data_IF_148937695430
#
_entry.id   IF_148937695430
#
_cell.length_a   1.000
_cell.length_b   1.000
_cell.length_c   1.000
_cell.angle_alpha   90.00
_cell.angle_beta   90.00
_cell.angle_gamma   90.00
#
_symmetry.space_group_name_H-M   'P 1'
#
loop_
_entity.id
_entity.type
_entity.pdbx_description
1 polymer ?
#
# COMPACT_ATOMS: atom_id res chain seq x y z
N UNK A 1 5.43 -53.60 59.88
CA UNK A 1 4.40 -52.92 59.32
C UNK A 1 4.02 -51.62 59.13
N UNK A 2 4.63 -50.83 60.06
CA UNK A 2 4.66 -49.48 60.01
C UNK A 2 5.31 -48.65 59.84
N UNK A 3 6.48 -48.85 60.23
CA UNK A 3 8.21 -47.88 60.07
C UNK A 3 7.86 -47.84 58.07
N UNK A 4 7.47 -48.67 57.23
CA UNK A 4 7.75 -48.37 55.85
C UNK A 4 6.88 -47.34 55.68
N UNK A 5 5.62 -47.85 55.96
CA UNK A 5 4.47 -46.78 55.73
C UNK A 5 4.87 -45.45 56.18
N UNK A 6 5.41 -44.72 57.08
CA UNK A 6 5.71 -43.92 57.66
C UNK A 6 7.10 -43.29 56.96
N UNK A 7 8.09 -43.87 56.12
CA UNK A 7 9.03 -43.63 55.41
C UNK A 7 7.93 -43.15 53.73
N UNK A 8 7.25 -43.79 53.45
CA UNK A 8 6.66 -44.25 52.19
C UNK A 8 5.36 -42.94 52.32
N UNK A 9 4.80 -42.27 53.09
CA UNK A 9 4.32 -41.09 53.66
C UNK A 9 5.49 -40.17 53.65
N UNK A 10 6.68 -40.28 53.87
CA UNK A 10 7.33 -38.79 54.29
C UNK A 10 7.85 -38.69 52.62
N UNK A 11 8.38 -39.53 52.13
CA UNK A 11 8.84 -39.56 50.48
C UNK A 11 7.76 -38.74 49.35
N UNK A 12 6.08 -39.34 49.64
CA UNK A 12 5.48 -38.83 48.67
C UNK A 12 4.66 -37.62 49.14
N UNK A 13 5.16 -36.97 50.67
CA UNK A 13 4.73 -36.15 51.12
C UNK A 13 5.99 -34.92 50.13
N UNK A 14 7.39 -35.51 50.11
CA UNK A 14 8.07 -34.38 50.22
C UNK A 14 8.25 -34.06 48.69
N UNK A 15 7.52 -35.43 47.88
CA UNK A 15 7.67 -34.98 46.17
C UNK A 15 6.01 -34.46 46.03
N UNK A 16 4.96 -34.62 46.38
CA UNK A 16 4.22 -33.63 46.26
C UNK A 16 4.07 -31.75 46.67
N UNK A 17 5.17 -31.70 47.70
CA UNK A 17 5.64 -30.47 48.04
C UNK A 17 6.64 -30.01 46.88
N UNK A 18 7.63 -30.75 46.28
CA UNK A 18 8.52 -30.31 44.89
C UNK A 18 7.15 -30.05 43.83
N UNK A 19 6.55 -31.19 43.98
CA UNK A 19 5.45 -30.68 42.65
C UNK A 19 5.07 -29.45 42.55
N UNK A 20 4.56 -29.45 43.89
CA UNK A 20 3.35 -28.27 43.77
C UNK A 20 4.46 -26.55 43.81
N UNK A 21 5.58 -26.59 44.70
CA UNK A 21 6.23 -25.64 43.79
C UNK A 21 6.83 -25.21 42.40
N UNK A 22 7.28 -26.60 41.71
CA UNK A 22 7.29 -26.50 40.83
C UNK A 22 6.35 -25.61 39.62
N UNK A 23 5.30 -26.39 40.19
CA UNK A 23 3.82 -26.05 39.38
C UNK A 23 3.48 -24.43 39.78
N UNK A 24 3.94 -23.52 40.82
CA UNK A 24 3.20 -22.39 41.10
C UNK A 24 4.63 -21.90 40.98
N UNK A 25 6.06 -22.10 40.70
CA UNK A 25 6.78 -21.35 39.70
C UNK A 25 6.66 -21.19 38.39
N UNK A 26 6.05 -22.44 37.87
CA UNK A 26 6.18 -22.57 36.30
C UNK A 26 4.52 -21.29 35.89
N UNK A 27 3.52 -21.45 36.64
CA UNK A 27 2.76 -20.72 36.65
C UNK A 27 2.99 -19.08 36.73
N UNK A 28 3.89 -18.76 37.61
CA UNK A 28 4.22 -17.55 37.51
C UNK A 28 5.15 -17.05 36.85
N UNK A 29 6.49 -17.95 36.30
CA UNK A 29 6.66 -17.73 34.82
C UNK A 29 5.74 -17.38 33.83
N UNK A 30 5.19 -17.78 33.55
CA UNK A 30 4.46 -18.28 32.43
C UNK A 30 3.65 -17.11 32.41
N UNK A 31 2.77 -16.63 33.22
CA UNK A 31 2.38 -15.04 33.76
C UNK A 31 3.53 -14.01 33.68
N UNK A 32 4.19 -13.99 33.95
CA UNK A 32 5.62 -12.96 33.71
C UNK A 32 6.02 -13.33 31.92
N UNK A 33 6.10 -13.96 31.38
CA UNK A 33 6.10 -13.79 30.19
C UNK A 33 4.80 -13.84 29.38
N UNK A 34 4.00 -14.08 29.32
CA UNK A 34 2.87 -13.58 29.13
C UNK A 34 2.26 -11.78 28.93
N UNK A 35 2.70 -11.52 30.08
CA UNK A 35 2.74 -9.80 30.31
C UNK A 35 4.07 -9.17 29.86
N UNK A 36 5.32 -9.89 29.63
CA UNK A 36 6.30 -9.20 28.75
C UNK A 36 5.69 -9.31 27.61
N UNK A 37 5.57 -9.90 26.92
CA UNK A 37 4.90 -10.43 25.49
C UNK A 37 3.43 -9.69 25.20
N UNK A 38 2.68 -9.39 26.22
CA UNK A 38 1.42 -8.33 26.14
C UNK A 38 1.86 -6.82 25.86
N UNK A 39 2.97 -6.45 26.99
CA UNK A 39 4.18 -4.88 26.77
C UNK A 39 4.70 -4.92 25.26
N UNK A 40 5.37 -6.10 24.93
CA UNK A 40 6.20 -5.65 23.67
C UNK A 40 5.70 -5.98 22.43
N UNK A 41 4.70 -6.96 22.24
CA UNK A 41 4.47 -7.00 20.83
C UNK A 41 2.94 -7.01 20.26
N UNK A 42 2.26 -7.05 21.44
CA UNK A 42 0.85 -6.76 21.13
C UNK A 42 0.32 -5.44 20.90
N UNK A 43 -0.45 -4.93 19.77
CA UNK A 43 -0.82 -3.71 19.32
C UNK A 43 -1.66 -3.33 20.54
N UNK A 44 -1.36 -2.14 21.49
CA UNK A 44 -2.15 -2.08 22.52
C UNK A 44 -1.55 -0.69 23.48
N UNK A 45 -2.65 0.60 23.43
CA UNK A 45 -2.01 1.75 24.09
C UNK A 45 -0.88 1.28 24.99
N UNK A 46 -0.10 1.85 24.96
CA UNK A 46 1.39 2.41 25.91
C UNK A 46 2.52 1.29 25.21
N UNK A 47 2.24 -0.24 24.12
CA UNK A 47 3.21 -0.32 23.90
C UNK A 47 3.91 -0.09 22.93
N UNK A 48 5.45 -0.27 22.88
CA UNK A 48 6.22 0.17 21.69
C UNK A 48 5.98 0.06 20.23
N UNK A 49 5.32 -1.63 20.15
CA UNK A 49 4.75 -1.70 19.17
C UNK A 49 3.33 -0.97 18.40
N UNK A 50 2.58 -0.47 19.31
CA UNK A 50 1.67 -0.11 19.03
C UNK A 50 1.85 1.72 18.65
N UNK A 51 3.05 2.18 19.03
CA UNK A 51 3.55 3.14 18.53
C UNK A 51 4.20 3.55 17.44
N UNK A 52 4.79 2.49 17.35
CA UNK A 52 5.61 1.85 16.03
C UNK A 52 5.02 2.16 14.88
N UNK A 53 3.46 1.16 15.08
CA UNK A 53 2.91 0.53 14.21
C UNK A 53 2.02 1.41 13.50
N UNK A 54 1.41 2.42 14.81
CA UNK A 54 0.51 3.99 14.30
C UNK A 54 1.57 4.95 13.89
N UNK A 55 2.76 5.31 14.25
CA UNK A 55 3.57 6.11 13.33
C UNK A 55 5.09 5.43 13.41
N UNK A 56 5.76 4.66 11.91
CA UNK A 56 6.74 3.99 11.36
C UNK A 56 8.00 4.83 12.00
N UNK A 57 9.07 4.61 12.48
CA UNK A 57 10.18 5.51 12.93
C UNK A 57 11.00 5.58 11.61
N UNK A 58 10.95 4.12 10.68
CA UNK A 58 11.94 4.71 9.36
C UNK A 58 11.08 5.08 8.67
N UNK A 59 12.08 6.12 7.83
CA UNK A 59 11.42 6.69 6.44
C UNK A 59 11.64 5.74 5.39
N UNK A 60 10.49 5.93 4.90
CA UNK A 60 9.83 4.54 3.48
C UNK A 60 10.43 5.52 2.85
N UNK A 61 11.00 4.77 0.97
CA UNK A 61 10.93 5.36 0.02
C UNK A 61 10.28 4.30 -0.76
N UNK A 62 9.94 5.33 -1.84
CA UNK A 62 9.34 4.52 -3.40
C UNK A 62 9.74 5.14 -4.57
N UNK A 63 10.60 4.49 -5.48
CA UNK A 63 11.04 4.82 -6.64
C UNK A 63 10.19 4.24 -7.68
N UNK A 64 10.22 5.24 -8.50
CA UNK A 64 9.33 5.02 -10.00
C UNK A 64 10.57 4.63 -10.86
N UNK A 65 10.14 4.10 -12.26
CA UNK A 65 10.82 3.67 -13.30
C UNK A 65 9.75 3.71 -14.47
N UNK A 66 9.76 4.38 -15.25
CA UNK A 66 9.04 4.49 -16.27
C UNK A 66 9.73 3.93 -17.76
N UNK A 67 9.38 3.57 -18.16
CA UNK A 67 9.56 2.92 -20.11
C UNK A 67 8.95 4.43 -20.91
N UNK A 68 9.94 4.95 -21.14
CA UNK A 68 9.90 5.67 -22.46
C UNK A 68 9.77 5.19 -24.00
N UNK A 69 9.12 5.45 -24.46
CA UNK A 69 8.51 4.73 -25.79
C UNK A 69 9.45 5.76 -26.66
N UNK A 70 10.58 5.03 -27.71
CA UNK A 70 11.13 5.51 -28.55
C UNK A 70 11.36 5.99 -29.97
N UNK A 71 9.58 4.62 -30.04
CA UNK A 71 9.46 4.68 -31.89
C UNK A 71 7.85 4.22 -32.29
N UNK A 72 7.25 5.35 -31.30
CA UNK A 72 5.95 5.69 -31.45
C UNK A 72 4.50 4.91 -33.09
N UNK A 73 5.17 6.03 -33.92
CA UNK A 73 4.65 5.80 -35.01
C UNK A 73 5.22 4.23 -35.63
N UNK A 74 6.48 4.07 -35.61
CA UNK A 74 6.58 1.95 -35.85
C UNK A 74 5.81 1.01 -35.18
N UNK A 75 5.33 1.67 -33.83
CA UNK A 75 4.66 0.78 -33.33
C UNK A 75 3.27 0.85 -33.79
N UNK A 76 2.82 2.05 -34.36
CA UNK A 76 1.61 2.43 -35.21
C UNK A 76 1.32 1.73 -36.48
N UNK A 77 2.46 1.46 -36.52
CA UNK A 77 2.71 0.51 -38.24
C UNK A 77 2.89 -1.01 -38.05
N UNK A 78 2.66 -1.33 -36.76
CA UNK A 78 2.67 -2.60 -36.28
C UNK A 78 4.38 -3.37 -36.23
N UNK A 79 5.16 -2.47 -35.80
CA UNK A 79 6.52 -3.02 -35.23
C UNK A 79 6.65 -3.17 -34.14
N UNK A 80 7.77 -3.87 -33.49
CA UNK A 80 8.15 -3.80 -32.10
C UNK A 80 8.57 -2.58 -31.92
N UNK A 81 7.72 -2.71 -30.47
CA UNK A 81 7.83 -1.24 -29.24
C UNK A 81 9.72 -1.52 -29.07
N UNK A 82 10.31 -0.14 -29.00
CA UNK A 82 11.39 0.11 -28.77
C UNK A 82 11.41 1.05 -27.13
N UNK A 83 11.76 0.78 -26.48
CA UNK A 83 11.78 1.32 -24.56
C UNK A 83 12.77 1.47 -23.91
N UNK A 84 13.17 2.96 -23.14
CA UNK A 84 13.87 3.01 -22.50
C UNK A 84 13.67 3.28 -20.77
N UNK A 85 14.43 2.98 -19.78
CA UNK A 85 14.25 2.73 -18.79
C UNK A 85 14.31 4.23 -18.11
N UNK A 86 13.51 5.05 -17.80
CA UNK A 86 14.26 6.60 -17.02
C UNK A 86 13.69 6.48 -15.48
N UNK A 87 14.54 6.79 -14.87
CA UNK A 87 14.32 6.50 -13.34
C UNK A 87 16.01 6.68 -12.50
N UNK A 88 15.71 6.52 -10.96
CA UNK A 88 14.61 6.85 -10.10
C UNK A 88 14.00 7.75 -9.94
N UNK A 89 12.43 7.98 -9.88
CA UNK A 89 12.24 9.36 -9.40
C UNK A 89 11.97 8.53 -8.07
N UNK A 90 12.49 9.25 -6.63
CA UNK A 90 12.34 8.88 -5.83
C UNK A 90 11.03 9.69 -4.59
N UNK A 91 10.47 9.15 -4.06
CA UNK A 91 9.65 9.95 -3.39
C UNK A 91 9.44 9.30 -1.50
N UNK A 92 9.84 10.02 -0.48
CA UNK A 92 9.99 9.46 0.79
C UNK A 92 8.36 9.54 0.85
N UNK A 93 7.83 8.24 1.72
CA UNK A 93 6.14 8.49 2.38
C UNK A 93 5.97 8.56 3.54
N UNK A 94 5.46 9.24 4.23
CA UNK A 94 4.74 9.87 5.35
C UNK A 94 3.96 8.76 5.62
N UNK A 95 4.08 7.81 6.58
CA UNK A 95 2.69 6.93 6.42
C UNK A 95 2.50 7.15 8.20
N UNK A 96 1.17 6.66 8.61
CA UNK A 96 0.39 7.64 9.66
C UNK A 96 -0.70 6.68 9.76
N UNK A 97 -1.41 6.28 11.21
CA UNK A 97 -2.86 5.03 11.17
C UNK A 97 -3.25 6.63 11.93
N UNK A 98 -4.69 6.68 11.06
CA UNK A 98 -5.34 7.60 11.92
C UNK A 98 -6.96 6.74 12.26
N UNK A 99 -7.85 7.86 13.09
CA UNK A 99 -9.17 6.98 13.68
C UNK A 99 -8.93 5.99 14.59
N UNK A 100 -8.09 4.99 14.87
CA UNK A 100 -7.74 4.17 15.60
C UNK A 100 -8.83 3.97 16.89
N UNK A 101 -9.43 2.42 16.78
CA UNK A 101 -10.62 1.96 17.19
C UNK A 101 -10.12 0.56 17.71
N UNK A 102 -10.06 0.24 18.90
CA UNK A 102 -10.03 -1.14 19.68
C UNK A 102 -11.68 -1.89 20.07
N UNK A 103 -11.55 -2.44 18.91
CA UNK A 103 -12.84 -3.77 19.13
C UNK A 103 -13.15 -5.14 20.20
N UNK A 104 -13.83 -4.98 20.29
CA UNK A 104 -13.76 -7.06 21.12
C UNK A 104 -12.80 -7.34 22.63
N UNK A 105 -12.81 -6.04 22.68
CA UNK A 105 -12.45 -5.90 24.28
C UNK A 105 -10.56 -5.88 24.08
N UNK A 106 -10.27 -5.31 22.94
CA UNK A 106 -8.77 -5.24 22.47
C UNK A 106 -8.36 -5.96 21.65
N UNK A 107 -9.23 -7.23 21.17
CA UNK A 107 -8.68 -8.61 20.60
C UNK A 107 -8.88 -7.79 18.84
N UNK A 108 -9.63 -6.70 18.73
CA UNK A 108 -9.75 -6.35 17.31
C UNK A 108 -9.27 -4.56 17.20
N UNK A 109 -8.89 -4.15 15.96
CA UNK A 109 -8.08 -2.94 16.01
C UNK A 109 -8.63 -2.66 14.57
N UNK A 110 -9.10 -1.33 14.91
CA UNK A 110 -9.67 -0.66 13.09
C UNK A 110 -8.68 0.38 12.87
N UNK A 111 -8.33 1.02 12.04
CA UNK A 111 -7.53 2.40 11.10
C UNK A 111 -7.47 2.32 9.88
N UNK A 112 -7.68 3.72 10.06
CA UNK A 112 -7.01 4.62 8.90
C UNK A 112 -5.76 4.74 8.73
N UNK A 113 -5.52 4.38 7.13
CA UNK A 113 -4.22 4.42 7.07
C UNK A 113 -3.50 5.55 6.06
N UNK A 114 -3.33 6.33 6.27
CA UNK A 114 -2.90 7.85 5.86
C UNK A 114 -1.36 7.61 5.17
N UNK A 115 -1.11 7.97 3.36
CA UNK A 115 -0.06 7.63 3.08
C UNK A 115 -0.07 9.18 2.38
N UNK A 116 1.33 9.99 2.40
CA UNK A 116 1.38 10.81 1.32
C UNK A 116 2.88 10.71 1.12
N UNK A 117 3.31 11.51 -0.25
CA UNK A 117 4.47 11.23 -1.08
C UNK A 117 5.34 12.50 -1.00
N UNK A 118 6.33 12.55 -0.60
CA UNK A 118 7.30 13.58 -0.68
C UNK A 118 8.58 13.97 -1.46
N UNK A 119 8.64 14.39 -3.09
CA UNK A 119 9.60 14.06 -4.12
C UNK A 119 10.99 14.52 -3.42
N UNK A 120 12.06 13.60 -3.26
CA UNK A 120 12.91 13.23 -3.06
C UNK A 120 14.10 13.90 -4.09
N UNK A 121 14.71 15.04 -4.57
CA UNK A 121 15.31 15.56 -5.72
C UNK A 121 16.83 14.85 -5.86
N UNK A 122 17.33 14.82 -4.86
CA UNK A 122 18.91 14.51 -4.55
C UNK A 122 18.71 13.07 -4.49
N UNK A 123 17.57 12.11 -4.64
CA UNK A 123 17.90 10.85 -4.72
C UNK A 123 16.83 10.45 -6.15
N UNK A 124 16.78 11.28 -6.49
CA UNK A 124 16.50 11.00 -8.63
C UNK A 124 17.22 11.59 -9.41
N UNK A 125 16.97 10.65 -10.49
CA UNK A 125 17.24 11.45 -12.02
C UNK A 125 17.31 12.76 -12.24
N UNK A 126 16.05 12.79 -12.20
CA UNK A 126 15.99 14.38 -12.64
C UNK A 126 14.44 14.61 -12.01
N UNK A 127 13.90 16.07 -12.44
CA UNK A 127 12.84 16.64 -11.61
C UNK A 127 11.36 15.99 -12.31
N UNK A 128 10.51 15.67 -11.43
CA UNK A 128 9.35 15.06 -12.06
C UNK A 128 7.90 15.76 -12.54
N UNK A 129 8.60 17.29 -11.80
CA UNK A 129 7.64 18.38 -13.08
C UNK A 129 7.59 18.71 -14.09
N UNK A 130 9.57 18.66 -14.86
CA UNK A 130 9.67 18.94 -15.89
C UNK A 130 9.67 17.82 -17.02
N UNK A 131 10.99 16.56 -16.22
CA UNK A 131 11.26 15.58 -17.45
C UNK A 131 9.24 14.68 -17.42
N UNK A 132 9.86 14.58 -19.12
CA UNK A 132 9.13 14.35 -19.93
C UNK A 132 8.87 12.48 -20.35
N UNK A 133 7.67 12.03 -20.16
CA UNK A 133 7.80 10.03 -20.30
C UNK A 133 6.39 10.12 -21.72
N UNK A 134 6.98 10.01 -22.74
CA UNK A 134 5.79 9.63 -23.62
C UNK A 134 5.66 7.78 -23.66
N UNK A 135 4.17 7.65 -23.28
CA UNK A 135 4.13 6.34 -23.29
C UNK A 135 2.56 6.24 -23.49
N UNK A 136 1.60 5.12 -23.48
CA UNK A 136 0.32 5.20 -23.93
C UNK A 136 -0.30 5.78 -23.39
N UNK A 137 -1.40 6.38 -23.90
CA UNK A 137 -2.45 7.09 -23.52
C UNK A 137 -3.63 6.44 -22.69
N UNK A 138 -3.56 6.10 -21.45
CA UNK A 138 -4.01 5.20 -20.99
C UNK A 138 -5.55 5.64 -21.13
N UNK A 139 -5.68 7.01 -20.41
CA UNK A 139 -7.51 7.17 -20.71
C UNK A 139 -7.98 6.92 -21.76
N UNK A 140 -7.50 7.17 -22.92
CA UNK A 140 -8.15 6.85 -24.33
C UNK A 140 -8.01 5.24 -24.58
N UNK A 141 -6.67 4.91 -24.32
CA UNK A 141 -7.08 3.30 -24.37
C UNK A 141 -8.24 2.73 -23.13
N UNK A 142 -8.40 3.12 -22.12
CA UNK A 142 -9.65 2.57 -21.41
C UNK A 142 -10.81 2.86 -21.94
N UNK A 143 -11.06 4.29 -22.19
CA UNK A 143 -12.78 4.64 -22.69
C UNK A 143 -12.59 4.06 -24.36
N UNK A 144 -12.15 3.29 -25.09
CA UNK A 144 -11.57 2.50 -26.36
C UNK A 144 -12.14 0.96 -25.75
N UNK A 145 -11.85 0.51 -24.58
CA UNK A 145 -12.59 -0.55 -23.91
C UNK A 145 -14.14 -0.64 -23.27
N UNK A 146 -13.69 0.14 -22.66
CA UNK A 146 -15.60 0.91 -22.32
C UNK A 146 -16.31 0.77 -23.65
N UNK A 147 -15.63 1.48 -24.13
CA UNK A 147 -16.82 1.74 -25.86
C UNK A 147 -16.78 -0.05 -26.78
N UNK A 148 -17.12 -1.31 -25.85
CA UNK A 148 -17.15 -2.31 -26.52
C UNK A 148 -18.85 -2.51 -27.05
N UNK A 149 -19.66 -2.15 -26.03
CA UNK A 149 -20.73 -2.45 -27.05
C UNK A 149 -21.56 -0.97 -26.56
N UNK A 150 -22.66 -0.50 -27.65
CA UNK A 150 -23.70 0.08 -27.34
C UNK A 150 -24.00 1.39 -27.93
N UNK A 151 -24.55 2.73 -27.69
CA UNK A 151 -24.38 3.94 -27.91
C UNK A 151 -23.33 4.49 -27.88
N UNK A 152 -22.76 4.27 -26.28
CA UNK A 152 -21.49 4.97 -25.97
C UNK A 152 -20.53 5.00 -26.80
N UNK A 153 -20.30 3.60 -27.31
CA UNK A 153 -19.40 3.32 -28.05
C UNK A 153 -19.34 3.96 -29.22
N UNK A 154 -20.50 4.65 -29.90
CA UNK A 154 -20.62 5.61 -31.32
C UNK A 154 -20.07 7.20 -30.51
N UNK A 155 -20.43 7.42 -29.45
CA UNK A 155 -20.06 9.07 -28.42
C UNK A 155 -18.22 8.58 -28.60
N UNK A 156 -18.31 7.77 -27.95
CA UNK A 156 -16.62 8.03 -27.81
C UNK A 156 -15.40 7.60 -29.28
N UNK A 157 -16.20 6.94 -29.89
CA UNK A 157 -15.33 6.74 -31.05
C UNK A 157 -15.48 8.25 -32.09
N UNK A 158 -17.03 8.87 -31.70
CA UNK A 158 -17.33 10.28 -32.36
C UNK A 158 -16.23 11.04 -31.43
N UNK A 159 -15.82 11.34 -30.51
CA UNK A 159 -15.02 12.04 -29.73
C UNK A 159 -13.46 11.83 -29.86
N UNK A 160 -13.15 10.57 -29.79
CA UNK A 160 -11.61 10.67 -30.12
C UNK A 160 -11.23 10.64 -31.41
N UNK A 161 -12.30 10.41 -32.39
CA UNK A 161 -12.12 11.04 -33.90
C UNK A 161 -12.31 12.54 -34.16
N UNK A 162 -13.08 13.25 -33.56
CA UNK A 162 -13.33 14.92 -33.77
C UNK A 162 -12.29 15.69 -32.95
N UNK A 163 -11.47 15.03 -31.68
CA UNK A 163 -10.22 15.76 -30.65
C UNK A 163 -9.06 15.20 -30.95
N UNK A 164 -9.10 14.16 -32.33
CA UNK A 164 -7.37 13.39 -32.88
C UNK A 164 -7.11 12.97 -31.57
N UNK A 165 -7.53 12.19 -30.96
CA UNK A 165 -6.51 12.01 -29.49
C UNK A 165 -5.67 10.74 -30.46
N UNK A 166 -4.48 10.90 -29.93
CA UNK A 166 -3.47 9.80 -30.10
C UNK A 166 -3.12 8.23 -29.37
N UNK A 167 -2.47 8.11 -29.55
CA UNK A 167 -2.63 6.54 -28.89
C UNK A 167 -1.24 6.51 -27.85
N UNK A 168 -0.26 7.66 -28.18
CA UNK A 168 0.65 7.56 -27.19
C UNK A 168 0.73 9.18 -27.19
N UNK A 169 1.23 9.49 -25.60
CA UNK A 169 1.08 10.69 -25.18
C UNK A 169 2.18 10.92 -24.80
N UNK A 170 2.66 12.39 -24.29
CA UNK A 170 3.80 12.78 -23.85
C UNK A 170 3.54 13.56 -22.26
N UNK A 171 3.85 13.37 -21.50
CA UNK A 171 3.62 14.06 -20.13
C UNK A 171 4.46 13.61 -18.99
N UNK A 172 4.73 14.95 -17.88
CA UNK A 172 5.44 15.04 -16.48
C UNK A 172 5.16 14.06 -16.21
N UNK A 173 6.59 13.56 -15.22
CA UNK A 173 6.89 12.39 -14.24
C UNK A 173 5.47 12.72 -13.36
N UNK A 174 5.15 13.61 -12.85
CA UNK A 174 4.39 14.22 -11.84
C UNK A 174 2.64 14.13 -12.52
N UNK A 175 2.76 15.02 -13.48
CA UNK A 175 1.45 14.46 -14.16
C UNK A 175 0.88 12.97 -13.95
N UNK A 176 1.93 12.22 -14.39
CA UNK A 176 1.59 10.21 -14.88
C UNK A 176 1.57 9.82 -13.43
N UNK A 177 1.77 10.25 -12.52
CA UNK A 177 1.76 9.88 -11.25
C UNK A 177 0.86 10.05 -10.59
N UNK A 178 0.55 11.33 -10.19
CA UNK A 178 -0.01 12.24 -9.33
C UNK A 178 -1.72 12.78 -9.67
N UNK A 179 -2.15 12.63 -10.94
CA UNK A 179 -3.02 13.16 -11.83
C UNK A 179 -2.11 14.20 -13.20
N UNK A 180 -3.14 14.17 -13.80
CA UNK A 180 -3.84 15.79 -14.94
C UNK A 180 -4.72 15.22 -15.10
N UNK A 181 -5.44 16.47 -15.71
CA UNK A 181 -6.81 16.68 -16.54
C UNK A 181 -7.34 16.03 -17.69
N UNK A 182 -7.71 14.82 -17.92
CA UNK A 182 -7.89 14.46 -19.29
C UNK A 182 -8.86 14.70 -20.34
N UNK A 183 -8.97 15.07 -21.26
CA UNK A 183 -9.97 15.35 -22.32
C UNK A 183 -11.52 14.60 -22.11
N UNK A 184 -11.04 13.29 -22.46
CA UNK A 184 -11.84 12.44 -23.05
C UNK A 184 -12.86 12.03 -21.73
N UNK A 185 -12.00 11.76 -20.46
CA UNK A 185 -12.01 11.80 -19.08
C UNK A 185 -13.32 13.12 -19.40
N UNK A 186 -12.58 14.11 -19.06
CA UNK A 186 -13.29 15.38 -18.94
C UNK A 186 -15.26 15.46 -19.77
N UNK A 187 -15.15 15.18 -21.03
CA UNK A 187 -15.69 14.66 -21.75
C UNK A 187 -17.44 13.75 -21.60
N UNK A 188 -16.62 12.32 -20.74
CA UNK A 188 -17.45 11.36 -20.53
C UNK A 188 -18.06 12.14 -19.10
N UNK A 189 -17.38 12.92 -18.12
CA UNK A 189 -18.06 12.60 -16.84
C UNK A 189 -19.23 13.44 -16.81
N UNK A 190 -19.67 14.74 -17.88
CA UNK A 190 -21.43 14.58 -17.42
C UNK A 190 -22.03 13.84 -17.77
N UNK A 191 -21.82 12.76 -18.45
CA UNK A 191 -22.76 11.36 -19.05
C UNK A 191 -22.16 10.29 -17.77
N UNK A 192 -21.49 10.74 -17.41
CA UNK A 192 -20.96 9.58 -16.34
C UNK A 192 -20.52 10.03 -15.13
N UNK A 193 -20.91 10.65 -13.71
CA UNK A 193 -20.25 11.30 -13.03
C UNK A 193 -19.26 10.34 -12.20
N UNK A 194 -19.26 8.96 -12.18
CA UNK A 194 -19.03 8.19 -11.36
C UNK A 194 -17.25 8.00 -11.55
N UNK A 195 -17.22 8.85 -13.04
CA UNK A 195 -15.87 8.66 -13.54
C UNK A 195 -15.04 10.24 -13.81
N UNK A 196 -14.03 10.29 -13.08
CA UNK A 196 -13.27 11.51 -12.45
C UNK A 196 -12.60 11.81 -14.02
N UNK A 197 -12.56 13.73 -14.45
CA UNK A 197 -12.28 13.62 -15.20
C UNK A 197 -10.52 13.91 -14.79
N UNK A 198 -9.86 13.38 -14.06
CA UNK A 198 -8.44 13.32 -13.80
C UNK A 198 -8.09 12.01 -14.08
N UNK A 199 -6.90 11.42 -14.54
CA UNK A 199 -6.19 10.57 -14.60
C UNK A 199 -4.54 10.27 -14.35
N UNK A 200 -4.36 9.59 -13.67
CA UNK A 200 -2.72 9.22 -12.90
C UNK A 200 -3.06 8.24 -12.19
N UNK A 201 -1.57 7.93 -12.07
CA UNK A 201 -1.28 5.87 -11.73
C UNK A 201 -1.59 5.86 -10.23
N UNK A 202 -1.60 6.79 -9.62
CA UNK A 202 -1.61 7.05 -8.23
C UNK A 202 -2.29 8.14 -7.56
N UNK A 203 -3.39 8.35 -8.67
CA UNK A 203 -4.17 9.73 -8.63
C UNK A 203 -5.15 9.45 -7.05
N UNK A 204 -5.28 10.08 -6.18
CA UNK A 204 -6.14 10.30 -5.01
C UNK A 204 -5.53 9.45 -3.69
N UNK A 205 -4.22 9.17 -4.28
CA UNK A 205 -3.36 8.67 -3.09
C UNK A 205 -2.57 9.34 -2.26
N UNK A 206 -2.83 10.83 -2.60
CA UNK A 206 -2.02 12.37 -1.63
C UNK A 206 -3.52 12.80 -1.29
#
# INVERSE_FOLDING_TARGET
>A
MGRCCFYAVGTLSLLLLVTSVTLLVARVFQKAVDQAIEKTIVLRNGSETFDSWKQPPLPVYSQFYFFNVTNPEEILGGEIPRLEEVGPYTYREIRNKADIQFGDNGTTISAVSNKAYVFVQNLSVGDAQSDLIRTLNIPAVTAMEWAQQGIIQRIIRALLKAYRQEFFVTRTVHELLWGYKDEILSLIHPFKPDIPPYFGLYYGVT
#
